data_IF_198875245332
#
_entry.id   IF_198875245332
#
_cell.length_a   1.000
_cell.length_b   1.000
_cell.length_c   1.000
_cell.angle_alpha   90.00
_cell.angle_beta   90.00
_cell.angle_gamma   90.00
#
_symmetry.space_group_name_H-M   'P 1'
#
loop_
_entity.id
_entity.type
_entity.pdbx_description
1 polymer ?
#
# COMPACT_ATOMS: atom_id res chain seq x y z
N UNK A 1 -23.62 6.19 -9.27
CA UNK A 1 -22.36 7.01 -9.12
C UNK A 1 -21.40 6.47 -10.33
N UNK A 2 -21.41 7.09 -11.90
CA UNK A 2 -20.73 6.46 -12.79
C UNK A 2 -19.38 6.49 -12.59
N UNK A 3 -18.81 5.57 -12.38
CA UNK A 3 -17.22 5.43 -11.93
C UNK A 3 -16.04 5.84 -12.84
N UNK A 4 -15.46 6.56 -11.87
CA UNK A 4 -14.10 7.25 -12.93
C UNK A 4 -13.42 6.54 -14.09
N UNK A 5 -12.18 7.40 -14.61
CA UNK A 5 -11.04 7.07 -15.43
C UNK A 5 -9.68 7.33 -14.77
N UNK A 6 -8.81 6.57 -15.14
CA UNK A 6 -7.67 7.21 -14.68
C UNK A 6 -6.53 6.73 -15.95
N UNK A 7 -5.37 6.85 -16.21
CA UNK A 7 -4.19 6.43 -16.56
C UNK A 7 -2.83 6.43 -15.73
N UNK A 8 -2.13 5.37 -16.22
CA UNK A 8 -1.13 4.88 -15.55
C UNK A 8 0.03 4.77 -16.89
N UNK A 9 1.11 5.60 -16.65
CA UNK A 9 2.35 5.50 -17.35
C UNK A 9 3.59 4.93 -16.50
N UNK A 10 4.26 4.00 -17.02
CA UNK A 10 5.25 3.42 -16.59
C UNK A 10 6.51 3.31 -17.63
N UNK A 11 7.48 4.38 -16.45
CA UNK A 11 8.76 4.62 -18.06
C UNK A 11 9.96 3.61 -17.19
N UNK A 12 10.73 3.14 -17.89
CA UNK A 12 12.07 2.55 -17.54
C UNK A 12 12.82 2.94 -18.82
N UNK A 13 13.94 1.56 -18.53
CA UNK A 13 15.02 1.67 -19.38
C UNK A 13 15.27 -0.21 -20.05
N UNK A 14 14.43 -0.48 -21.30
CA UNK A 14 15.01 -1.55 -21.59
C UNK A 14 16.74 -1.78 -22.73
N UNK A 15 17.60 -2.55 -21.56
CA UNK A 15 19.05 -2.48 -21.86
C UNK A 15 19.34 -0.61 -22.06
N UNK A 16 19.81 0.26 -23.02
CA UNK A 16 20.26 1.52 -23.03
C UNK A 16 19.12 2.37 -23.95
N UNK A 17 18.02 1.71 -24.07
CA UNK A 17 16.87 1.98 -24.75
C UNK A 17 15.81 2.88 -23.85
N UNK A 18 15.31 3.45 -23.65
CA UNK A 18 14.56 4.48 -22.97
C UNK A 18 12.86 3.87 -23.49
N UNK A 19 12.23 3.21 -22.65
CA UNK A 19 11.49 2.73 -22.58
C UNK A 19 9.99 3.48 -22.26
N UNK A 20 8.53 3.25 -22.20
CA UNK A 20 7.59 3.75 -21.88
C UNK A 20 6.16 3.44 -22.33
N UNK A 21 5.72 3.05 -21.41
CA UNK A 21 4.25 2.41 -21.59
C UNK A 21 3.14 2.60 -20.77
N UNK A 22 1.85 2.98 -21.82
CA UNK A 22 0.74 3.85 -21.18
C UNK A 22 -0.32 2.82 -20.59
N UNK A 23 -0.97 3.00 -19.35
CA UNK A 23 -2.33 1.97 -19.78
C UNK A 23 -3.68 2.85 -18.90
N UNK A 24 -4.90 2.49 -19.86
CA UNK A 24 -6.01 3.17 -19.41
C UNK A 24 -6.57 2.35 -18.39
N UNK A 25 -6.61 3.04 -17.50
CA UNK A 25 -7.71 2.66 -16.21
C UNK A 25 -9.05 2.71 -16.23
N UNK A 26 -9.64 1.97 -16.03
CA UNK A 26 -10.97 2.21 -15.89
C UNK A 26 -11.63 1.57 -14.89
N UNK A 27 -11.97 2.42 -13.76
CA UNK A 27 -12.53 1.81 -12.20
C UNK A 27 -14.00 1.16 -12.20
N UNK A 28 -14.22 0.07 -11.59
CA UNK A 28 -15.20 -0.77 -11.48
C UNK A 28 -16.07 0.13 -10.77
N UNK A 29 -17.77 0.36 -10.89
CA UNK A 29 -18.20 0.44 -9.42
C UNK A 29 -18.40 -0.34 -8.32
N UNK A 30 -17.58 -1.10 -7.93
CA UNK A 30 -17.53 -1.86 -6.74
C UNK A 30 -15.55 -2.73 -6.92
N UNK A 31 -14.91 -3.07 -5.91
CA UNK A 31 -13.74 -3.60 -6.07
C UNK A 31 -14.09 -5.26 -6.20
N UNK A 32 -13.64 -5.29 -7.83
CA UNK A 32 -13.97 -6.85 -8.69
C UNK A 32 -12.95 -7.95 -7.58
N UNK A 33 -11.74 -7.61 -7.10
CA UNK A 33 -11.19 -8.67 -6.38
C UNK A 33 -10.42 -7.48 -4.92
N UNK A 34 -11.35 -8.58 -3.95
CA UNK A 34 -10.94 -8.12 -2.38
C UNK A 34 -9.78 -9.01 -2.45
N UNK A 35 -9.01 -9.58 -2.82
CA UNK A 35 -8.11 -10.04 -2.63
C UNK A 35 -6.67 -8.84 -2.82
N UNK A 36 -7.08 -8.18 -3.95
CA UNK A 36 -6.42 -7.15 -4.39
C UNK A 36 -6.03 -6.00 -3.80
N UNK A 37 -7.40 -5.50 -2.62
CA UNK A 37 -6.83 -4.74 -1.94
C UNK A 37 -6.34 -4.98 -0.55
N UNK A 38 -6.47 -6.69 -0.16
CA UNK A 38 -5.99 -6.89 0.71
C UNK A 38 -4.18 -6.68 0.17
N UNK A 39 -3.64 -7.25 -0.90
CA UNK A 39 -2.79 -7.45 -1.53
C UNK A 39 -1.36 -6.06 -1.45
N UNK A 40 -2.68 -5.07 -1.88
CA UNK A 40 -2.26 -3.70 -1.42
C UNK A 40 -2.05 -3.19 -0.51
N UNK A 41 -2.49 -3.33 0.71
CA UNK A 41 -2.68 -2.91 2.28
C UNK A 41 -1.27 -3.60 2.56
N UNK A 42 -1.29 -4.94 2.54
CA UNK A 42 0.29 -5.63 3.43
C UNK A 42 1.63 -4.97 2.40
N UNK A 43 1.04 -4.82 1.41
CA UNK A 43 2.70 -4.16 0.29
C UNK A 43 2.79 -2.93 0.47
N UNK A 44 1.65 -2.36 1.10
CA UNK A 44 1.69 -0.77 1.69
C UNK A 44 2.23 -0.64 2.93
N UNK A 45 1.61 -1.64 4.10
CA UNK A 45 2.47 -1.49 5.08
C UNK A 45 3.83 -1.33 5.12
N UNK A 46 4.72 -2.67 4.21
CA UNK A 46 5.57 -3.03 4.24
C UNK A 46 6.68 -1.58 3.99
N UNK A 47 5.74 -1.29 2.79
CA UNK A 47 6.52 0.13 2.11
C UNK A 47 6.97 1.50 2.58
N UNK A 48 5.94 1.26 3.99
CA UNK A 48 6.17 2.28 4.70
C UNK A 48 6.76 2.19 5.89
N UNK A 49 7.09 1.09 6.45
CA UNK A 49 8.19 0.60 7.22
C UNK A 49 9.72 0.45 6.78
N UNK A 50 9.61 0.16 5.16
CA UNK A 50 11.11 0.35 4.49
C UNK A 50 11.53 1.88 4.74
N UNK A 51 10.70 2.52 4.08
CA UNK A 51 10.73 3.95 3.97
C UNK A 51 10.87 4.54 5.95
N UNK A 52 10.47 4.25 6.58
CA UNK A 52 10.26 4.24 7.83
C UNK A 52 11.97 4.44 8.53
N UNK A 53 12.40 3.28 8.25
CA UNK A 53 13.66 2.53 8.49
C UNK A 53 14.65 3.70 8.02
N UNK A 54 14.39 3.73 6.80
CA UNK A 54 15.54 4.75 5.78
C UNK A 54 15.71 5.93 6.54
N UNK A 55 14.65 6.82 6.99
CA UNK A 55 14.19 7.94 7.46
C UNK A 55 14.75 7.93 8.79
N UNK A 56 14.71 7.26 9.79
CA UNK A 56 15.02 6.65 11.50
C UNK A 56 17.02 7.14 10.98
N UNK A 57 17.34 5.83 10.18
CA UNK A 57 18.63 6.07 9.66
C UNK A 57 19.36 7.29 10.00
N UNK A 58 18.06 8.28 8.74
CA UNK A 58 19.17 9.32 8.58
C UNK A 58 18.11 10.74 10.01
N UNK A 59 17.77 10.29 10.82
CA UNK A 59 17.56 11.15 11.75
C UNK A 59 16.85 11.85 11.63
N UNK A 60 15.86 11.18 10.41
CA UNK A 60 14.44 12.37 10.08
C UNK A 60 13.30 11.94 10.96
N UNK A 61 12.37 12.75 11.40
CA UNK A 61 11.29 12.31 12.21
C UNK A 61 10.60 12.15 10.88
N UNK A 62 9.92 10.58 11.27
CA UNK A 62 8.95 10.51 9.98
C UNK A 62 8.03 10.00 10.75
N UNK A 63 6.77 10.11 9.54
CA UNK A 63 5.02 10.15 10.20
C UNK A 63 4.60 8.59 9.40
N UNK A 64 5.78 8.24 8.69
CA UNK A 64 5.57 6.61 8.11
C UNK A 64 5.23 5.65 8.79
N UNK A 65 5.83 5.25 10.52
CA UNK A 65 5.60 4.35 11.11
C UNK A 65 3.69 4.60 11.48
N UNK A 66 3.62 5.82 11.69
CA UNK A 66 2.16 5.80 12.20
C UNK A 66 0.81 5.75 10.61
N UNK A 67 1.08 5.94 9.46
CA UNK A 67 0.59 5.66 8.79
C UNK A 67 0.66 3.62 8.74
N UNK A 68 1.51 3.64 8.52
CA UNK A 68 1.76 1.70 8.78
C UNK A 68 0.70 1.09 9.85
N UNK A 69 0.98 1.69 10.91
CA UNK A 69 0.15 1.42 11.84
C UNK A 69 -1.76 1.62 11.62
N UNK A 70 -2.03 2.74 10.81
CA UNK A 70 -3.13 3.05 10.31
C UNK A 70 -3.79 2.17 9.02
N UNK A 71 -3.09 2.18 8.39
CA UNK A 71 -3.52 0.74 7.48
C UNK A 71 -3.24 -0.28 7.98
N UNK A 72 -2.76 -0.95 8.68
CA UNK A 72 -2.37 -1.76 9.39
C UNK A 72 -3.84 -2.59 10.27
N UNK A 73 -4.01 -1.58 11.01
CA UNK A 73 -5.35 -1.45 11.43
C UNK A 73 -6.74 -1.34 10.88
N UNK A 74 -6.80 -0.29 9.56
CA UNK A 74 -7.78 -0.44 8.91
C UNK A 74 -8.22 -1.75 8.09
N UNK A 75 -6.88 -2.35 7.95
CA UNK A 75 -6.89 -3.70 6.80
C UNK A 75 -7.04 -4.52 7.64
N UNK A 76 -6.78 -5.30 8.95
CA UNK A 76 -7.07 -6.05 10.08
C UNK A 76 -5.69 -6.82 9.43
N UNK A 77 -4.49 -6.31 9.60
CA UNK A 77 -3.08 -6.90 9.16
C UNK A 77 -2.54 -6.84 10.32
N UNK A 78 -1.84 -8.31 10.97
CA UNK A 78 -0.56 -8.74 11.84
C UNK A 78 0.49 -7.81 11.13
N UNK A 79 1.00 -7.27 11.62
CA UNK A 79 2.07 -6.27 12.13
C UNK A 79 2.58 -5.90 13.19
N UNK A 80 3.78 -5.31 13.20
CA UNK A 80 4.64 -4.82 14.46
C UNK A 80 3.85 -3.81 15.59
N UNK A 81 2.73 -3.59 14.65
CA UNK A 81 2.06 -2.61 15.50
C UNK A 81 0.40 -3.09 15.72
N UNK A 82 0.24 -4.33 15.54
CA UNK A 82 -0.80 -4.62 15.93
C UNK A 82 -0.66 -5.72 16.67
N UNK A 83 -1.71 -6.31 17.30
CA UNK A 83 -1.73 -7.71 17.94
C UNK A 83 -3.37 -7.92 18.12
N UNK A 84 -3.31 -9.44 17.75
CA UNK A 84 -4.53 -10.02 17.89
C UNK A 84 -4.94 -10.60 19.60
N UNK A 85 -6.04 -9.85 20.43
CA UNK A 85 -5.97 -10.50 21.20
C UNK A 85 -7.44 -10.92 21.29
N UNK A 86 -7.80 -12.46 21.47
CA UNK A 86 -8.52 -12.89 21.65
C UNK A 86 -9.09 -12.86 23.80
N UNK A 87 -10.31 -12.26 23.32
CA UNK A 87 -11.41 -12.39 25.17
C UNK A 87 -12.49 -13.17 24.84
N UNK A 88 -12.76 -13.88 25.96
CA UNK A 88 -13.61 -14.82 26.59
C UNK A 88 -14.76 -14.05 27.64
N UNK A 89 -15.72 -14.62 27.42
CA UNK A 89 -17.18 -14.70 27.89
C UNK A 89 -17.09 -14.87 29.26
N UNK A 90 -17.08 -14.73 30.35
CA UNK A 90 -17.55 -15.75 31.23
C UNK A 90 -19.19 -15.90 31.49
#
# INVERSE_FOLDING_TARGET
KTPGSGRVTVTGKLGDRPWSRTFDVRYGNRAESPSVVSLWARRRVDSLDAAAYVDRSAGILSTKSAEAERVALEFGIMSAYTSFVAVDDR
#
